data_IF_319810040681
#
_entry.id   IF_319810040681
#
_cell.length_a   1.000
_cell.length_b   1.000
_cell.length_c   1.000
_cell.angle_alpha   90.00
_cell.angle_beta   90.00
_cell.angle_gamma   90.00
#
_symmetry.space_group_name_H-M   'P 1'
#
loop_
_entity.id
_entity.type
_entity.pdbx_description
1 polymer ?
#
# COMPACT_ATOMS: atom_id res chain seq x y z
N UNK A 1 -5.28 19.39 -2.65
CA UNK A 1 -3.82 19.08 -3.27
C UNK A 1 -3.05 18.16 -4.15
N UNK A 2 -2.19 18.50 -5.28
CA UNK A 2 -1.40 17.77 -6.45
C UNK A 2 -0.86 16.71 -5.31
N UNK A 3 -1.11 15.61 -5.73
CA UNK A 3 -1.04 14.68 -4.97
C UNK A 3 -0.68 13.01 -5.71
N UNK A 4 0.65 12.49 -5.37
CA UNK A 4 1.20 11.22 -5.84
C UNK A 4 0.55 10.04 -4.85
N UNK A 5 0.20 9.09 -5.30
CA UNK A 5 -0.25 7.91 -4.48
C UNK A 5 1.10 6.89 -4.80
N UNK A 6 1.60 6.09 -3.05
CA UNK A 6 2.42 5.60 -3.33
C UNK A 6 1.56 4.31 -3.28
N UNK A 7 1.56 3.12 -4.03
CA UNK A 7 1.25 1.95 -4.28
C UNK A 7 1.84 0.96 -3.75
N UNK A 8 0.90 -0.22 -3.86
CA UNK A 8 1.57 -1.47 -3.46
C UNK A 8 0.90 -2.88 -4.35
N UNK A 9 -0.47 -2.21 -4.43
CA UNK A 9 -1.58 -3.07 -5.44
C UNK A 9 -2.84 -3.35 -4.71
N UNK A 10 -2.29 -3.50 -3.10
CA UNK A 10 -2.97 -3.97 -2.23
C UNK A 10 -4.52 -2.93 -1.90
N UNK A 11 -4.98 -3.56 -0.69
CA UNK A 11 -6.48 -2.76 -0.44
C UNK A 11 -6.25 -1.24 0.10
N UNK A 12 -4.97 -1.51 0.82
CA UNK A 12 -4.49 -0.10 1.89
C UNK A 12 -4.42 0.73 1.09
N UNK A 13 -3.52 1.00 0.00
CA UNK A 13 -3.02 1.79 -0.57
C UNK A 13 -4.19 2.31 -1.76
N UNK A 14 -5.33 1.54 -2.24
CA UNK A 14 -6.31 2.02 -3.11
C UNK A 14 -7.37 2.64 -2.01
N UNK A 15 -7.81 2.09 -1.19
CA UNK A 15 -8.74 2.86 -0.14
C UNK A 15 -8.04 4.32 0.29
N UNK A 16 -6.78 4.04 0.62
CA UNK A 16 -5.99 5.75 1.50
C UNK A 16 -6.39 6.22 0.22
N UNK A 17 -5.93 6.46 -1.11
CA UNK A 17 -6.38 6.80 -2.34
C UNK A 17 -7.66 7.49 -2.34
N UNK A 18 -8.84 6.47 -2.08
CA UNK A 18 -10.33 7.20 -1.87
C UNK A 18 -10.34 8.11 -1.17
N UNK A 19 -10.08 7.85 -0.05
CA UNK A 19 -10.22 9.19 1.41
C UNK A 19 -9.20 10.15 0.78
N UNK A 20 -8.25 9.94 -0.32
CA UNK A 20 -7.47 11.31 -0.57
C UNK A 20 -8.98 11.80 -1.27
N UNK A 21 -9.30 11.31 -2.19
CA UNK A 21 -10.01 12.04 -3.78
C UNK A 21 -11.32 12.61 -2.51
N UNK A 22 -11.81 11.56 -1.76
CA UNK A 22 -13.26 12.17 -0.62
C UNK A 22 -12.94 13.52 -0.05
N UNK A 23 -11.21 13.55 0.32
CA UNK A 23 -11.08 15.15 1.04
C UNK A 23 -10.97 16.10 -0.20
N UNK A 24 -10.70 15.93 -0.94
CA UNK A 24 -10.56 16.84 -2.25
C UNK A 24 -9.29 16.88 -2.70
N UNK A 25 -8.02 15.97 -2.57
CA UNK A 25 -6.77 15.67 -3.06
C UNK A 25 -7.22 15.21 -4.60
N UNK A 26 -6.05 15.70 -5.25
CA UNK A 26 -6.49 15.61 -6.78
C UNK A 26 -4.75 14.71 -6.51
N UNK A 27 -5.32 13.08 -7.47
CA UNK A 27 -4.43 12.31 -7.23
C UNK A 27 -4.04 12.37 -8.74
N UNK A 28 -2.69 12.89 -9.08
CA UNK A 28 -2.18 12.80 -10.32
C UNK A 28 -1.05 12.00 -10.97
N UNK A 29 -0.39 10.77 -9.94
CA UNK A 29 0.85 9.96 -10.65
C UNK A 29 0.53 8.91 -9.23
N UNK A 30 0.92 8.09 -9.31
CA UNK A 30 1.01 6.81 -8.70
C UNK A 30 2.74 6.75 -8.83
N UNK A 31 3.05 5.96 -7.75
CA UNK A 31 4.56 5.37 -7.04
C UNK A 31 4.67 4.40 -6.74
N UNK A 32 5.72 3.55 -7.00
CA UNK A 32 6.08 2.64 -6.82
C UNK A 32 7.44 1.79 -6.51
N UNK A 33 7.47 1.66 -5.08
CA UNK A 33 9.03 0.66 -5.26
C UNK A 33 8.98 -0.41 -5.54
N UNK A 34 10.04 -1.12 -6.65
CA UNK A 34 9.97 -2.53 -6.73
C UNK A 34 11.26 -3.14 -6.60
N UNK A 35 11.17 -4.38 -6.27
CA UNK A 35 12.41 -5.57 -6.14
C UNK A 35 13.57 -5.26 -7.39
N UNK A 36 14.87 -5.42 -7.01
CA UNK A 36 16.00 -5.82 -8.18
C UNK A 36 15.59 -6.85 -9.05
N UNK A 37 15.34 -8.10 -8.75
CA UNK A 37 15.57 -9.36 -9.15
C UNK A 37 14.66 -10.76 -8.44
N UNK A 38 14.60 -10.71 -7.23
CA UNK A 38 13.10 -11.94 -6.89
C UNK A 38 11.91 -10.62 -6.80
N UNK A 39 11.10 -12.25 -6.71
CA UNK A 39 9.71 -11.44 -6.53
C UNK A 39 9.10 -11.62 -4.82
N UNK A 40 9.97 -12.01 -4.09
CA UNK A 40 10.10 -11.74 -2.55
C UNK A 40 11.08 -11.32 -2.05
N UNK A 41 11.69 -9.97 -1.79
CA UNK A 41 11.87 -9.63 -1.00
C UNK A 41 11.48 -9.48 0.74
N UNK A 42 12.14 -9.59 1.80
CA UNK A 42 12.29 -8.90 3.15
C UNK A 42 12.46 -7.96 3.11
N UNK A 43 11.45 -6.86 2.71
CA UNK A 43 11.10 -5.27 2.81
C UNK A 43 10.20 -5.47 4.08
N UNK A 44 10.21 -4.69 5.24
CA UNK A 44 9.45 -4.32 5.82
C UNK A 44 8.58 -3.37 5.46
N UNK A 45 8.78 -2.82 4.64
CA UNK A 45 8.30 -1.14 4.22
C UNK A 45 7.43 -1.63 3.11
N UNK A 46 7.64 -2.68 1.88
CA UNK A 46 7.11 -2.66 0.42
C UNK A 46 6.50 -3.91 0.63
N UNK A 47 5.13 -3.92 0.26
CA UNK A 47 4.54 -5.42 -1.15
C UNK A 47 5.28 -5.67 -2.04
N UNK A 48 5.55 -7.01 -1.52
CA UNK A 48 6.65 -7.08 -3.00
C UNK A 48 6.08 -7.83 -4.15
N UNK A 49 4.98 -8.70 -3.51
CA UNK A 49 4.00 -10.07 -4.02
C UNK A 49 2.86 -9.32 -4.72
N UNK A 50 3.12 -9.73 -6.15
CA UNK A 50 2.03 -8.98 -7.49
C UNK A 50 2.90 -7.77 -8.25
N UNK A 51 3.43 -7.80 -7.50
CA UNK A 51 4.77 -6.50 -8.16
C UNK A 51 4.83 -6.46 -9.01
N UNK A 52 4.56 -7.43 -10.22
CA UNK A 52 4.48 -7.17 -11.46
C UNK A 52 2.76 -7.14 -12.68
N UNK A 53 1.89 -6.79 -11.41
CA UNK A 53 0.54 -6.63 -11.67
C UNK A 53 0.31 -4.85 -11.65
N UNK A 54 1.45 -4.51 -11.22
CA UNK A 54 1.10 -2.79 -10.57
C UNK A 54 1.16 -2.26 -12.11
N UNK A 55 1.67 -2.33 -13.42
CA UNK A 55 1.45 -2.17 -14.27
C UNK A 55 -0.45 -2.19 -14.92
N UNK A 56 -0.95 -3.17 -14.72
CA UNK A 56 -2.41 -3.14 -14.69
C UNK A 56 -3.14 -2.22 -14.05
N UNK A 57 -2.55 -2.09 -12.96
CA UNK A 57 -3.11 -1.05 -12.20
C UNK A 57 -3.26 0.19 -12.29
N UNK A 58 -2.06 0.49 -12.99
CA UNK A 58 -2.14 1.98 -13.40
C UNK A 58 -3.10 2.17 -14.28
N UNK A 59 -2.81 1.28 -15.81
CA UNK A 59 -3.82 1.44 -16.79
C UNK A 59 -5.04 1.38 -16.30
N UNK A 60 -5.62 0.83 -15.18
CA UNK A 60 -6.88 0.77 -14.87
C UNK A 60 -7.10 1.75 -14.18
N UNK A 61 -6.39 2.64 -13.19
CA UNK A 61 -6.93 4.10 -13.26
C UNK A 61 -6.98 5.08 -13.83
N UNK A 62 -5.94 4.97 -15.12
CA UNK A 62 -5.43 5.82 -16.09
C UNK A 62 -4.60 7.03 -15.63
N UNK A 63 -3.29 6.79 -14.56
CA UNK A 63 -2.91 7.67 -14.28
C UNK A 63 -1.08 7.16 -14.48
N UNK A 64 -0.24 8.64 -14.43
CA UNK A 64 1.07 8.18 -14.65
C UNK A 64 1.75 6.97 -13.47
N UNK A 65 2.66 6.18 -14.15
CA UNK A 65 2.94 5.20 -12.93
C UNK A 65 4.63 5.69 -13.03
N UNK A 66 4.93 6.01 -12.08
CA UNK A 66 6.88 6.01 -11.27
C UNK A 66 7.04 4.87 -10.54
N UNK A 67 7.96 4.20 -11.13
CA UNK A 67 8.86 3.29 -10.66
C UNK A 67 10.04 3.49 -10.37
N UNK A 68 10.69 2.95 -9.47
CA UNK A 68 11.66 3.21 -8.98
C UNK A 68 12.38 1.80 -8.40
N UNK A 69 13.62 1.43 -8.85
CA UNK A 69 13.54 0.03 -8.01
C UNK A 69 14.87 0.03 -6.89
N UNK A 70 14.26 -0.14 -5.56
CA UNK A 70 15.22 -0.65 -4.05
C UNK A 70 16.43 -1.32 -4.41
N UNK A 71 17.42 -0.44 -4.17
CA UNK A 71 18.46 -0.44 -4.26
C UNK A 71 19.41 -0.71 -2.81
N UNK A 72 18.52 0.17 -1.84
CA UNK A 72 19.04 -0.18 -0.45
C UNK A 72 18.39 -1.40 0.02
N UNK A 73 18.96 -1.41 1.40
CA UNK A 73 18.37 -2.55 2.54
C UNK A 73 17.51 -1.93 3.66
N UNK A 74 16.90 -2.65 4.30
CA UNK A 74 16.41 -1.93 5.64
C UNK A 74 17.68 -2.08 7.16
N UNK A 75 18.34 -0.94 6.75
CA UNK A 75 19.48 -0.44 7.27
C UNK A 75 19.12 -0.23 8.67
N UNK A 76 18.23 0.40 9.37
CA UNK A 76 17.81 1.08 10.36
C UNK A 76 16.12 0.67 10.51
N UNK A 77 15.83 0.08 11.85
CA UNK A 77 15.29 -0.73 12.32
C UNK A 77 14.27 0.26 13.56
N UNK A 78 15.31 0.90 14.00
CA UNK A 78 14.86 2.26 14.70
C UNK A 78 13.57 2.83 14.94
N UNK A 79 12.78 3.52 15.81
CA UNK A 79 11.10 4.17 14.98
C UNK A 79 11.96 5.48 14.45
N UNK A 80 12.78 6.41 15.22
CA UNK A 80 12.95 7.27 14.56
C UNK A 80 14.00 7.18 13.11
N UNK A 81 13.79 8.03 12.22
CA UNK A 81 14.70 7.39 10.78
C UNK A 81 15.60 8.87 11.08
N UNK A 82 16.76 8.37 10.63
CA UNK A 82 18.06 9.52 10.07
C UNK A 82 18.29 9.03 8.56
N UNK A 83 18.71 10.24 7.69
CA UNK A 83 19.06 9.78 6.42
C UNK A 83 20.03 8.66 6.55
N UNK A 84 19.65 7.53 6.01
CA UNK A 84 20.85 6.77 6.03
C UNK A 84 21.39 6.13 4.94
N UNK A 85 22.71 6.34 4.57
CA UNK A 85 23.24 5.73 3.27
C UNK A 85 23.28 4.20 2.95
N UNK A 86 22.42 3.78 1.86
CA UNK A 86 22.33 2.59 1.33
C UNK A 86 20.72 2.12 2.14
N UNK A 87 20.63 2.42 2.52
CA UNK A 87 18.79 2.45 3.36
C UNK A 87 17.67 2.82 2.23
N UNK A 88 16.75 1.93 1.73
CA UNK A 88 15.39 1.90 1.17
C UNK A 88 14.41 2.76 1.16
N UNK A 89 14.92 3.71 2.29
CA UNK A 89 14.19 4.83 2.45
C UNK A 89 14.67 6.07 1.13
N UNK A 90 16.11 6.24 1.16
CA UNK A 90 16.61 7.06 0.26
C UNK A 90 15.84 6.61 -1.38
N UNK A 91 16.21 5.66 -1.88
CA UNK A 91 15.23 4.68 -2.86
C UNK A 91 13.73 5.73 -3.05
N UNK A 92 12.72 5.60 -2.18
CA UNK A 92 11.57 6.69 -1.85
C UNK A 92 11.79 8.66 -1.85
N UNK A 93 13.05 8.62 -1.07
CA UNK A 93 13.45 10.16 -1.67
C UNK A 93 13.40 10.38 -3.06
N UNK A 94 14.53 9.52 -3.55
CA UNK A 94 14.84 9.61 -4.72
C UNK A 94 13.35 9.67 -6.17
N UNK A 95 12.89 8.56 -5.61
CA UNK A 95 11.58 8.62 -6.23
C UNK A 95 10.77 9.69 -6.36
N UNK A 96 10.18 10.31 -4.89
CA UNK A 96 9.57 11.11 -4.92
C UNK A 96 9.99 12.53 -5.16
N UNK A 97 11.51 12.62 -4.77
CA UNK A 97 12.13 13.50 -5.70
C UNK A 97 11.74 13.86 -7.03
N UNK A 98 12.23 12.66 -7.79
CA UNK A 98 11.64 12.88 -9.41
C UNK A 98 10.58 13.71 -10.13
N UNK A 99 9.40 12.77 -9.36
CA UNK A 99 7.89 13.12 -9.10
C UNK A 99 7.67 14.38 -8.86
N UNK A 100 8.34 14.75 -7.97
CA UNK A 100 8.19 16.66 -7.37
C UNK A 100 8.57 17.27 -8.25
N UNK A 101 9.76 16.99 -9.46
CA UNK A 101 10.64 18.01 -10.26
C UNK A 101 9.78 18.07 -11.13
N UNK A 102 9.17 17.02 -11.79
CA UNK A 102 8.43 16.65 -13.02
C UNK A 102 7.11 17.18 -12.93
N UNK A 103 6.22 17.41 -11.71
CA UNK A 103 4.81 17.14 -11.78
C UNK A 103 4.36 17.97 -10.64
N UNK A 104 5.28 18.72 -9.72
CA UNK A 104 5.04 19.91 -8.67
C UNK A 104 4.29 19.13 -7.58
N UNK A 105 3.94 18.14 -7.24
CA UNK A 105 2.88 17.22 -6.05
C UNK A 105 3.43 18.35 -5.11
N UNK A 106 2.57 18.17 -4.05
CA UNK A 106 2.20 18.61 -2.94
C UNK A 106 2.36 18.08 -1.66
N UNK A 107 1.49 16.31 -2.16
CA UNK A 107 1.42 16.02 -0.96
C UNK A 107 1.68 14.07 -1.70
N UNK A 108 1.49 13.69 -0.89
CA UNK A 108 2.18 11.76 -0.79
C UNK A 108 0.81 11.09 -0.14
N UNK A 109 0.23 10.38 -0.77
CA UNK A 109 -0.87 9.33 -0.06
C UNK A 109 -0.14 8.19 0.32
N UNK A 110 -0.34 7.62 1.40
CA UNK A 110 -0.13 6.09 2.11
C UNK A 110 -1.27 5.16 2.88
N UNK A 111 -0.87 4.34 2.11
CA UNK A 111 -2.07 3.54 3.03
C UNK A 111 -1.21 2.81 3.80
N UNK A 112 -0.58 3.06 4.87
CA UNK A 112 -0.42 2.28 6.24
C UNK A 112 -1.55 2.76 6.88
N UNK A 113 -1.47 1.32 7.52
CA UNK A 113 -2.94 1.03 8.84
C UNK A 113 -2.04 1.49 10.38
N UNK A 114 -1.11 0.57 10.67
CA UNK A 114 -0.62 0.65 12.08
C UNK A 114 0.82 0.69 12.56
N UNK A 115 1.59 0.28 11.03
CA UNK A 115 2.82 0.66 11.40
C UNK A 115 3.52 1.85 11.46
N UNK A 116 3.75 2.12 12.65
CA UNK A 116 4.59 3.59 12.58
C UNK A 116 6.09 3.57 12.06
N UNK A 117 6.78 2.36 12.05
CA UNK A 117 7.76 2.03 10.76
C UNK A 117 7.51 2.72 9.53
N UNK A 118 6.72 2.41 9.38
CA UNK A 118 6.44 2.53 7.88
C UNK A 118 6.09 4.34 7.52
N UNK A 119 4.82 4.80 8.56
CA UNK A 119 4.59 6.40 8.35
C UNK A 119 5.78 7.49 8.71
N UNK A 120 6.18 6.84 9.90
CA UNK A 120 7.62 7.71 10.07
C UNK A 120 8.50 7.89 9.16
N UNK A 121 8.94 6.67 8.30
CA UNK A 121 10.19 7.34 7.29
C UNK A 121 9.24 7.95 5.97
N UNK A 122 8.02 7.83 5.60
CA UNK A 122 7.60 8.30 4.39
C UNK A 122 7.17 9.83 4.93
N UNK A 123 7.23 9.81 6.44
CA UNK A 123 6.99 11.15 6.75
C UNK A 123 8.04 12.15 6.71
N UNK A 124 9.53 11.38 6.65
CA UNK A 124 10.73 11.88 7.06
C UNK A 124 11.05 12.02 5.46
N UNK A 125 10.45 11.36 4.93
CA UNK A 125 10.71 11.81 3.24
C UNK A 125 10.32 13.21 2.65
N UNK A 126 8.71 12.90 3.12
CA UNK A 126 7.70 14.31 2.83
C UNK A 126 8.57 15.30 3.22
N UNK A 127 9.05 15.67 4.78
CA UNK A 127 9.33 16.65 5.10
C UNK A 127 10.57 17.04 4.97
N UNK A 128 11.45 16.55 4.21
CA UNK A 128 12.74 16.52 3.47
C UNK A 128 12.42 16.97 2.29
N UNK A 129 11.46 16.91 1.40
CA UNK A 129 10.87 17.41 0.17
C UNK A 129 10.00 17.98 0.44
N UNK A 130 9.41 19.05 1.57
CA UNK A 130 8.66 19.56 1.68
C UNK A 130 6.82 19.59 1.01
N UNK A 131 6.91 17.78 0.92
CA UNK A 131 5.39 17.23 0.63
C UNK A 131 4.43 17.25 2.10
N UNK A 132 2.90 16.81 1.64
CA UNK A 132 2.21 16.65 3.09
C UNK A 132 2.16 15.29 2.75
N UNK A 133 2.12 14.24 4.03
CA UNK A 133 1.76 12.66 3.98
C UNK A 133 0.57 12.72 4.70
N UNK A 134 -0.02 12.08 3.39
CA UNK A 134 -1.55 12.04 3.97
C UNK A 134 -1.71 10.62 3.99
N UNK A 135 -2.14 10.24 5.36
CA UNK A 135 -2.71 8.66 5.94
C UNK A 135 -3.52 8.87 6.76
N UNK A 136 -4.52 8.56 5.73
CA UNK A 136 -6.27 8.91 6.75
C UNK A 136 -5.93 7.57 7.38
N UNK A 137 -5.74 6.19 7.18
CA UNK A 137 -6.10 4.91 7.62
C UNK A 137 -5.43 4.55 8.89
N UNK A 138 -4.44 5.76 9.28
CA UNK A 138 -3.82 5.43 10.44
C UNK A 138 -4.34 5.53 11.74
N UNK A 139 -4.06 4.28 12.81
CA UNK A 139 -4.70 3.85 13.59
C UNK A 139 -6.51 3.69 13.92
N UNK A 140 -6.64 3.91 12.69
CA UNK A 140 -8.33 3.37 12.67
C UNK A 140 -8.50 1.97 12.96
N UNK A 141 -9.60 1.30 13.63
CA UNK A 141 -9.71 0.05 14.18
C UNK A 141 -10.11 -0.89 12.61
N UNK A 142 -9.44 -1.83 12.65
CA UNK A 142 -9.49 -2.64 11.52
C UNK A 142 -10.70 -3.18 11.24
N UNK A 143 -11.03 -3.83 11.86
CA UNK A 143 -13.08 -4.69 11.77
C UNK A 143 -13.55 -3.64 11.05
N UNK A 144 -13.80 -2.19 11.57
CA UNK A 144 -14.58 -0.81 10.73
C UNK A 144 -13.84 -0.62 9.76
N UNK A 145 -12.46 -0.78 9.20
CA UNK A 145 -11.57 0.15 8.42
C UNK A 145 -11.62 -1.41 7.12
N UNK A 146 -11.40 -2.45 7.58
CA UNK A 146 -12.10 -3.38 5.96
C UNK A 146 -13.33 -3.97 5.92
N UNK A 147 -14.49 -3.98 6.54
CA UNK A 147 -15.64 -3.54 6.19
C UNK A 147 -16.06 -2.18 5.25
N UNK A 148 -15.21 -1.27 6.04
CA UNK A 148 -15.37 0.30 5.01
C UNK A 148 -14.66 0.20 3.64
N UNK A 149 -13.76 -0.21 3.87
CA UNK A 149 -13.27 -1.02 1.98
C UNK A 149 -14.31 -1.26 1.51
N UNK A 150 -14.73 -2.70 1.86
CA UNK A 150 -15.65 -3.54 1.02
C UNK A 150 -16.78 -2.79 0.46
N UNK A 151 -17.44 -2.03 1.53
CA UNK A 151 -18.34 -1.51 1.61
C UNK A 151 -18.66 -0.36 0.91
N UNK A 152 -17.57 0.54 0.21
CA UNK A 152 -17.01 1.34 -0.55
C UNK A 152 -17.05 0.91 -1.96
N UNK A 153 -16.51 -0.75 -1.88
CA UNK A 153 -16.42 -0.69 -3.28
C UNK A 153 -15.00 -1.54 -3.82
N UNK A 154 -14.30 -1.37 -2.63
CA UNK A 154 -13.03 -1.81 -3.06
C UNK A 154 -12.96 -3.72 -2.80
N UNK A 155 -12.51 -4.10 -4.14
CA UNK A 155 -12.51 -5.29 -4.68
C UNK A 155 -11.02 -5.63 -4.70
N UNK A 156 -11.22 -6.40 -3.85
CA UNK A 156 -9.46 -7.44 -3.58
C UNK A 156 -9.48 -8.33 -3.34
N UNK A 157 -8.70 -9.40 -3.56
CA UNK A 157 -8.74 -10.82 -3.58
C UNK A 157 -7.06 -10.88 -2.88
N UNK A 158 -7.10 -11.99 -2.45
CA UNK A 158 -5.87 -12.53 -1.38
C UNK A 158 -4.59 -12.94 -2.20
N UNK A 159 -3.61 -12.84 -2.60
CA UNK A 159 -2.26 -13.30 -3.38
C UNK A 159 -1.54 -13.67 -2.28
N UNK A 160 -1.04 -13.54 -0.97
CA UNK A 160 -0.08 -14.17 -0.43
C UNK A 160 -1.18 -14.90 1.06
N UNK A 161 -0.68 -15.42 1.57
CA UNK A 161 -1.48 -15.87 3.57
C UNK A 161 -0.18 -16.59 4.07
N UNK A 162 0.09 -15.69 5.16
CA UNK A 162 0.97 -16.52 6.00
C UNK A 162 1.01 -16.47 7.64
N UNK A 163 -0.73 -16.50 7.82
CA UNK A 163 -1.31 -16.75 9.41
C UNK A 163 -1.87 -18.23 9.31
N UNK A 164 -1.84 -18.15 10.59
CA UNK A 164 -2.42 -19.76 11.44
C UNK A 164 -3.71 -19.50 11.12
N UNK A 165 -4.53 -20.27 10.68
CA UNK A 165 -5.93 -20.52 10.02
C UNK A 165 -6.04 -20.17 8.78
N UNK A 166 -5.40 -19.37 7.77
CA UNK A 166 -5.01 -18.95 6.46
C UNK A 166 -4.44 -20.20 5.74
N UNK A 167 -5.30 -20.88 5.20
CA UNK A 167 -4.60 -22.04 4.19
C UNK A 167 -4.81 -21.10 2.53
N UNK A 168 -3.20 -21.49 2.26
CA UNK A 168 -3.30 -21.07 0.48
C UNK A 168 -4.30 -21.92 -0.76
N UNK A 169 -4.69 -23.01 -0.01
CA UNK A 169 -5.64 -24.02 -1.12
C UNK A 169 -7.04 -23.51 -1.40
N UNK A 170 -7.21 -23.28 -0.17
CA UNK A 170 -8.89 -22.49 0.30
C UNK A 170 -9.36 -21.09 0.19
N UNK A 171 -8.06 -20.32 0.12
CA UNK A 171 -8.01 -18.63 0.11
C UNK A 171 -7.33 -17.69 -0.60
N UNK A 172 -6.35 -18.08 -1.31
CA UNK A 172 -5.55 -17.83 -2.56
C UNK A 172 -6.97 -17.43 -3.68
N UNK A 173 -6.86 -16.26 -4.20
CA UNK A 173 -7.91 -16.09 -4.99
C UNK A 173 -8.71 -15.39 -4.97
N UNK A 174 -9.53 -15.57 -3.67
CA UNK A 174 -10.77 -15.53 -3.15
C UNK A 174 -10.67 -14.06 -2.48
N UNK A 175 -12.11 -12.96 -3.00
CA UNK A 175 -12.02 -11.69 -2.34
C UNK A 175 -12.26 -11.56 -0.64
N UNK A 176 -11.66 -10.15 -0.29
CA UNK A 176 -12.15 -10.03 1.03
C UNK A 176 -13.52 -10.06 1.13
N UNK A 177 -14.31 -9.82 0.32
CA UNK A 177 -15.99 -9.66 0.39
C UNK A 177 -16.39 -10.71 0.71
N UNK A 178 -15.62 -11.96 0.21
CA UNK A 178 -16.04 -13.46 0.65
C UNK A 178 -15.41 -13.84 1.82
N UNK A 179 -14.73 -13.25 2.45
CA UNK A 179 -13.54 -14.30 3.40
C UNK A 179 -14.06 -13.26 4.55
N UNK A 180 -14.64 -11.91 4.66
CA UNK A 180 -15.14 -10.86 5.87
C UNK A 180 -15.35 -11.65 6.91
N UNK A 181 -16.08 -12.65 6.90
CA UNK A 181 -16.77 -13.09 8.48
C UNK A 181 -15.90 -14.13 9.21
N UNK A 182 -14.82 -14.94 7.70
CA UNK A 182 -14.36 -15.69 8.72
C UNK A 182 -12.82 -15.20 9.07
N UNK A 183 -12.54 -13.61 8.30
CA UNK A 183 -11.32 -13.05 9.11
C UNK A 183 -12.06 -12.45 10.16
N UNK A 184 -12.94 -12.13 10.70
CA UNK A 184 -13.56 -11.76 11.81
C UNK A 184 -13.38 -12.81 13.22
N UNK A 185 -13.87 -13.97 12.40
CA UNK A 185 -13.84 -15.49 13.58
C UNK A 185 -12.12 -15.82 13.60
N UNK A 186 -11.50 -15.44 12.64
CA UNK A 186 -9.82 -15.75 13.20
C UNK A 186 -9.25 -15.29 13.67
N UNK A 187 -9.84 -13.31 13.80
CA UNK A 187 -9.38 -12.61 14.99
C UNK A 187 -9.41 -13.12 15.84
N UNK A 188 -10.94 -13.78 16.40
CA UNK A 188 -11.54 -13.58 18.45
C UNK A 188 -10.60 -15.11 18.23
N UNK A 189 -10.43 -16.41 17.49
CA UNK A 189 -9.90 -17.35 18.04
C UNK A 189 -8.67 -17.45 18.00
N UNK A 190 -7.98 -16.31 17.14
CA UNK A 190 -6.51 -16.66 16.68
C UNK A 190 -5.51 -15.41 16.91
N UNK A 191 -6.53 -14.18 16.82
CA UNK A 191 -5.71 -12.97 17.48
C UNK A 191 -5.43 -12.50 15.72
N UNK A 192 -5.62 -13.21 14.70
CA UNK A 192 -5.39 -12.59 13.49
C UNK A 192 -5.82 -11.16 12.70
N UNK A 193 -4.78 -9.98 12.09
CA UNK A 193 -4.81 -8.90 12.25
C UNK A 193 -5.98 -9.04 11.19
N UNK A 194 -7.80 -8.27 11.38
CA UNK A 194 -8.71 -8.45 10.61
C UNK A 194 -8.10 -7.75 8.90
N UNK A 195 -7.12 -7.05 8.89
CA UNK A 195 -6.74 -6.29 7.54
C UNK A 195 -5.47 -6.67 7.17
N UNK A 196 -4.79 -8.21 8.00
CA UNK A 196 -3.89 -8.26 7.53
C UNK A 196 -2.04 -7.91 7.71
N UNK A 197 -2.18 -6.83 8.66
CA UNK A 197 -1.06 -5.85 9.25
C UNK A 197 -0.08 -7.13 10.11
N UNK A 198 0.93 -6.64 9.70
CA UNK A 198 1.93 -7.71 10.07
C UNK A 198 2.57 -9.01 9.10
N UNK A 199 1.98 -8.75 7.97
CA UNK A 199 2.10 -9.98 6.62
C UNK A 199 1.23 -11.11 6.99
N UNK A 200 0.65 -10.85 7.22
CA UNK A 200 -0.77 -12.12 7.90
C UNK A 200 -1.30 -12.28 6.51
N UNK A 201 -1.65 -11.61 5.57
CA UNK A 201 -1.88 -11.99 4.71
C UNK A 201 -1.79 -10.73 3.43
N UNK A 202 -1.75 -10.72 2.08
CA UNK A 202 -1.26 -9.94 0.81
C UNK A 202 -2.25 -9.52 0.17
N UNK A 203 -2.79 -8.67 -0.43
CA UNK A 203 -3.70 -8.92 -1.73
C UNK A 203 -3.60 -8.12 -2.91
N UNK A 204 -4.31 -8.20 -3.68
CA UNK A 204 -4.30 -7.54 -5.24
C UNK A 204 -5.47 -6.95 -5.46
N UNK A 205 -5.70 -5.54 -5.70
CA UNK A 205 -7.66 -5.03 -5.89
C UNK A 205 -7.54 -5.05 -7.27
N UNK A 206 -8.25 -5.47 -7.58
CA UNK A 206 -8.84 -6.12 -9.22
C UNK A 206 -10.33 -4.78 -9.74
N UNK A 207 -10.64 -4.37 -8.39
CA UNK A 207 -11.40 -3.12 -8.93
C UNK A 207 -11.83 -2.36 -8.10
N UNK A 208 -12.31 -1.22 -8.27
CA UNK A 208 -12.28 -0.44 -7.38
C UNK A 208 -13.31 1.20 -7.95
N UNK A 209 -14.01 2.06 -7.25
CA UNK A 209 -14.65 2.90 -8.21
C UNK A 209 -13.44 4.42 -8.31
N UNK A 210 -12.24 4.25 -8.66
CA UNK A 210 -11.22 4.92 -9.14
C UNK A 210 -10.69 4.46 -10.38
N UNK A 211 -11.06 3.20 -10.65
CA UNK A 211 -10.65 2.59 -11.95
C UNK A 211 -11.55 2.90 -12.87
N UNK A 212 -11.14 2.96 -13.93
CA UNK A 212 -11.58 3.06 -15.77
C UNK A 212 -12.23 1.87 -15.56
N UNK A 213 -11.61 0.85 -15.78
CA UNK A 213 -11.39 -0.69 -16.05
C UNK A 213 -11.22 -1.21 -14.95
N UNK A 214 -11.69 -2.80 -14.90
CA UNK A 214 -11.88 -3.72 -13.97
C UNK A 214 -10.65 -4.43 -13.95
N UNK A 215 -9.63 -5.09 -13.37
CA UNK A 215 -8.79 -5.81 -13.22
C UNK A 215 -9.36 -7.62 -13.72
N UNK A 216 -9.11 -8.04 -14.79
CA UNK A 216 -9.44 -9.73 -14.74
C UNK A 216 -7.89 -10.51 -14.47
N UNK A 217 -8.28 -11.19 -13.62
CA UNK A 217 -6.88 -12.49 -13.39
C UNK A 217 -6.77 -13.43 -14.13
#
# INVERSE_FOLDING_TARGET
MKTVALISGGKDSCYNMMQCVIEGHDIIALANLRPKEKDEMDSYMYQTVGHHAIHLYAEAIGLPLYRHTIEGSSTTIKMDYKTTEGDEVEDLYTLLKKIKDELQIEAVSVGAILSDYQRVRVEHVCQRLGLTSLAYLWRRDQSELLKEMIDSGVSAILIKVASMGLNPKNHLGRSLKELYPQLLQMNREFQLNVCGEGGEYETFTVDCPLFNKSIVM
#
